data_IF_452915073712
#
_entry.id   IF_452915073712
#
_cell.length_a   1.000
_cell.length_b   1.000
_cell.length_c   1.000
_cell.angle_alpha   90.00
_cell.angle_beta   90.00
_cell.angle_gamma   90.00
#
_symmetry.space_group_name_H-M   'P 1'
#
loop_
_entity.id
_entity.type
_entity.pdbx_description
1 polymer ?
#
# COMPACT_ATOMS: atom_id res chain seq x y z
N UNK A 1 -6.42 -6.93 -10.23
CA UNK A 1 -5.41 -6.98 -11.16
C UNK A 1 -4.82 -8.72 -11.27
N UNK A 2 -4.70 -8.96 -12.79
CA UNK A 2 -4.20 -10.68 -13.27
C UNK A 2 -2.39 -10.75 -12.65
N UNK A 3 -2.55 -11.83 -12.45
CA UNK A 3 -0.63 -12.47 -12.57
C UNK A 3 -0.03 -11.19 -13.16
N UNK A 4 -0.06 -11.56 -14.56
CA UNK A 4 0.28 -11.42 -15.63
C UNK A 4 1.00 -9.85 -15.53
N UNK A 5 -0.59 -9.03 -15.43
CA UNK A 5 -0.07 -7.87 -15.49
C UNK A 5 0.64 -7.24 -14.50
N UNK A 6 0.24 -7.92 -12.92
CA UNK A 6 0.86 -7.20 -12.08
C UNK A 6 2.74 -7.63 -11.81
N UNK A 7 2.99 -8.53 -12.82
CA UNK A 7 4.43 -9.06 -13.00
C UNK A 7 5.35 -8.13 -13.99
N UNK A 8 4.04 -7.49 -14.59
CA UNK A 8 4.73 -6.60 -15.94
C UNK A 8 4.73 -5.08 -15.08
N UNK A 9 3.91 -4.41 -14.42
CA UNK A 9 4.16 -3.47 -13.32
C UNK A 9 5.84 -3.33 -12.43
N UNK A 10 5.36 -4.93 -11.79
CA UNK A 10 6.67 -4.68 -10.57
C UNK A 10 7.69 -5.02 -11.26
N UNK A 11 8.16 -5.43 -12.84
CA UNK A 11 9.09 -5.54 -13.55
C UNK A 11 10.03 -3.95 -14.10
N UNK A 12 8.68 -3.43 -13.86
CA UNK A 12 9.37 -2.23 -14.77
C UNK A 12 9.60 -1.15 -13.34
N UNK A 13 9.71 -1.67 -12.38
CA UNK A 13 10.51 -1.14 -11.39
C UNK A 13 11.44 -1.15 -10.72
N UNK A 14 12.39 -0.35 -9.55
CA UNK A 14 13.17 -0.83 -9.12
C UNK A 14 13.19 -2.45 -8.35
N UNK A 15 14.28 -3.17 -8.65
CA UNK A 15 14.05 -4.40 -8.15
C UNK A 15 14.01 -4.40 -6.51
N UNK A 16 14.95 -3.96 -5.66
CA UNK A 16 15.37 -3.53 -4.96
C UNK A 16 14.27 -2.62 -4.01
N UNK A 17 13.52 -2.00 -4.50
CA UNK A 17 12.34 -1.22 -3.31
C UNK A 17 11.59 -2.24 -2.80
N UNK A 18 10.82 -1.35 -1.63
CA UNK A 18 10.18 -2.01 -0.90
C UNK A 18 8.87 -2.22 -1.20
N UNK A 19 7.85 -3.15 -1.23
CA UNK A 19 6.55 -2.79 -1.85
C UNK A 19 5.58 -3.27 -0.33
N UNK A 20 4.84 -2.59 -0.14
CA UNK A 20 3.57 -2.09 0.32
C UNK A 20 2.18 -2.14 0.32
N UNK A 21 1.41 -3.05 0.80
CA UNK A 21 0.07 -3.33 0.39
C UNK A 21 -0.85 -1.25 1.30
N UNK A 22 -1.60 -0.99 0.64
CA UNK A 22 -2.26 0.07 1.33
C UNK A 22 -3.50 0.10 0.40
N UNK A 23 -4.35 0.50 1.62
CA UNK A 23 -6.18 0.87 1.18
C UNK A 23 -6.28 1.48 2.33
N UNK A 24 -7.53 2.61 1.69
CA UNK A 24 -7.69 3.56 2.40
C UNK A 24 -9.24 3.61 2.83
N UNK A 25 -9.48 2.08 2.44
CA UNK A 25 -11.25 1.99 3.08
C UNK A 25 -11.44 1.88 4.57
N UNK A 26 -12.15 2.58 5.42
CA UNK A 26 -12.62 2.28 6.54
C UNK A 26 -13.48 1.85 7.00
N UNK A 27 -14.40 0.67 6.08
CA UNK A 27 -14.89 -0.94 6.63
C UNK A 27 -14.13 -1.82 6.61
N UNK A 28 -12.68 -1.37 6.51
CA UNK A 28 -11.39 -2.15 6.81
C UNK A 28 -11.32 -2.87 8.38
N UNK A 29 -11.89 -1.37 9.00
CA UNK A 29 -11.92 -0.86 10.71
C UNK A 29 -12.53 -2.03 11.47
N UNK A 30 -13.70 -2.84 10.87
CA UNK A 30 -14.68 -3.40 11.55
C UNK A 30 -13.91 -4.57 12.40
N UNK A 31 -14.29 -4.44 13.60
CA UNK A 31 -13.66 -5.03 14.88
C UNK A 31 -14.39 -6.56 14.51
N UNK A 32 -15.05 -6.76 13.95
CA UNK A 32 -15.77 -8.04 13.96
C UNK A 32 -15.46 -9.04 13.14
N UNK A 33 -14.49 -9.23 12.19
CA UNK A 33 -14.56 -9.77 10.94
C UNK A 33 -12.89 -10.28 11.12
N UNK A 34 -12.85 -11.59 10.97
CA UNK A 34 -11.69 -12.55 10.95
C UNK A 34 -10.58 -12.36 9.55
N UNK A 35 -11.29 -11.59 8.58
CA UNK A 35 -10.18 -11.84 7.78
C UNK A 35 -11.15 -10.86 6.29
N UNK A 36 -10.88 -10.28 5.50
CA UNK A 36 -11.22 -8.99 4.19
C UNK A 36 -10.28 -9.91 3.01
N UNK A 37 -11.53 -9.76 1.94
CA UNK A 37 -10.65 -10.28 0.79
C UNK A 37 -10.59 -8.86 0.14
N UNK A 38 -9.53 -8.87 -0.83
CA UNK A 38 -8.94 -7.86 -1.46
C UNK A 38 -8.04 -7.79 -2.73
N UNK A 39 -8.38 -6.91 -3.49
CA UNK A 39 -8.26 -6.88 -4.89
C UNK A 39 -7.04 -5.63 -5.53
N UNK A 40 -6.10 -6.46 -5.61
CA UNK A 40 -5.12 -5.25 -6.11
C UNK A 40 -5.60 -4.41 -7.46
N UNK A 41 -5.94 -3.14 -7.09
CA UNK A 41 -6.16 -2.24 -7.87
C UNK A 41 -5.17 -1.34 -8.72
N UNK A 42 -4.05 -0.94 -7.57
CA UNK A 42 -2.90 -0.62 -8.98
C UNK A 42 -1.73 -0.73 -7.94
N UNK A 43 -0.46 -0.22 -8.61
CA UNK A 43 1.04 -0.68 -8.40
C UNK A 43 1.65 0.92 -9.39
N UNK A 44 1.65 1.36 -8.31
CA UNK A 44 2.88 2.57 -8.16
C UNK A 44 4.16 2.96 -7.14
N UNK A 45 4.98 3.41 -7.60
CA UNK A 45 6.11 3.89 -6.93
C UNK A 45 5.71 5.49 -6.28
N UNK A 46 5.60 5.70 -5.03
CA UNK A 46 5.56 6.61 -4.27
C UNK A 46 6.27 7.51 -3.10
N UNK A 47 6.76 8.53 -3.08
CA UNK A 47 7.39 9.28 -2.07
C UNK A 47 6.46 9.33 -1.07
N UNK A 48 7.41 8.40 0.05
CA UNK A 48 6.21 8.42 1.56
C UNK A 48 7.35 7.86 2.84
N UNK A 49 6.57 8.66 3.88
CA UNK A 49 7.25 8.08 5.07
C UNK A 49 6.44 7.49 6.22
N UNK A 50 7.02 6.65 6.67
CA UNK A 50 6.47 5.95 7.38
C UNK A 50 6.78 6.35 9.01
N UNK A 51 5.78 6.12 9.25
CA UNK A 51 5.29 6.94 10.62
C UNK A 51 5.06 6.36 11.90
N UNK A 52 5.06 6.92 12.95
CA UNK A 52 3.87 6.33 13.90
C UNK A 52 2.90 7.12 14.64
N UNK A 53 1.82 7.29 14.87
CA UNK A 53 0.62 7.96 15.51
C UNK A 53 1.12 7.73 16.86
N UNK A 54 0.08 8.97 17.48
CA UNK A 54 0.27 9.14 19.19
C UNK A 54 0.65 7.77 19.75
N UNK A 55 -0.90 6.82 19.13
CA UNK A 55 -1.25 5.27 19.69
C UNK A 55 -0.52 4.25 19.33
N UNK A 56 0.61 4.87 19.02
CA UNK A 56 2.12 4.18 18.18
C UNK A 56 1.90 3.12 16.87
N UNK A 57 0.04 3.36 16.52
CA UNK A 57 -0.23 2.76 15.08
C UNK A 57 0.73 2.78 13.71
N UNK A 58 1.23 2.11 13.25
CA UNK A 58 1.55 2.32 12.01
C UNK A 58 1.05 2.93 11.04
N UNK A 59 1.92 3.92 10.60
CA UNK A 59 0.82 4.99 9.59
C UNK A 59 2.07 5.49 7.90
N UNK A 60 1.35 5.51 6.97
CA UNK A 60 2.45 5.88 5.75
C UNK A 60 1.90 7.63 5.74
N UNK A 61 2.48 8.23 5.16
CA UNK A 61 2.44 9.78 5.24
C UNK A 61 2.88 9.68 3.94
N UNK A 62 2.01 10.01 2.70
CA UNK A 62 2.55 9.63 1.39
C UNK A 62 2.61 11.48 0.73
N UNK A 63 3.96 11.10 0.46
CA UNK A 63 3.96 12.99 -0.12
C UNK A 63 5.67 13.58 0.33
N UNK A 64 6.55 14.46 -0.40
CA UNK A 64 7.68 14.61 -0.30
C UNK A 64 7.80 15.12 1.38
N UNK A 65 9.29 14.69 2.20
CA UNK A 65 9.73 15.23 3.14
C UNK A 65 10.78 14.95 3.47
N UNK A 66 11.49 15.32 4.66
CA UNK A 66 13.21 15.19 4.86
C UNK A 66 13.14 13.40 5.27
N UNK A 67 12.29 12.95 5.64
CA UNK A 67 12.19 11.58 5.99
C UNK A 67 11.26 10.49 4.63
N UNK A 68 11.15 11.03 3.37
CA UNK A 68 10.48 10.29 2.62
C UNK A 68 11.28 9.49 1.67
N UNK A 69 11.04 8.73 1.38
CA UNK A 69 11.70 7.32 0.76
C UNK A 69 10.81 6.97 -0.53
N UNK A 70 11.47 6.31 -1.15
CA UNK A 70 10.56 5.88 -2.54
C UNK A 70 10.06 4.44 -2.29
N UNK A 71 9.34 4.24 -2.14
CA UNK A 71 7.77 2.61 -2.05
C UNK A 71 7.59 2.71 -3.08
N UNK A 72 7.51 1.13 -3.14
CA UNK A 72 6.41 1.14 -4.01
C UNK A 72 4.69 0.29 -3.44
N UNK A 73 3.86 1.20 -3.75
CA UNK A 73 2.15 0.80 -3.25
C UNK A 73 1.85 0.32 -3.63
N UNK A 74 0.92 -1.32 -3.50
CA UNK A 74 0.37 -1.89 -3.82
C UNK A 74 -1.43 -0.90 -3.50
N UNK A 75 -1.76 -0.58 -4.00
CA UNK A 75 -3.53 -0.36 -3.64
C UNK A 75 -4.35 -1.44 -3.72
N UNK A 76 -4.85 -1.49 -2.93
CA UNK A 76 -6.10 -2.97 -2.91
C UNK A 76 -7.37 -2.14 -2.16
N UNK A 77 -8.04 -3.02 -2.64
CA UNK A 77 -9.83 -2.15 -2.30
C UNK A 77 -10.36 -3.67 -1.67
N UNK A 78 -11.85 -3.27 -1.14
CA UNK A 78 -12.39 -4.47 -0.88
C UNK A 78 -13.61 -4.04 -1.35
N UNK A 79 -14.45 -3.32 -1.96
CA UNK A 79 -15.14 -2.95 -2.73
C UNK A 79 -15.30 -4.01 -4.13
N UNK A 80 -15.94 -4.94 -4.10
CA UNK A 80 -16.51 -5.88 -5.30
C UNK A 80 -17.82 -5.52 -5.52
#
# INVERSE_FOLDING_TARGET
MKVKELQECLAALDPNSEVLCYCEDGKFLAKDRKFVVFEVSSVSPRKASRIRLEDRTPYLKIGEGPEAENLVLLDVTSDI
#
